data_IF_477955974451
#
_entry.id   IF_477955974451
#
_cell.length_a   1.000
_cell.length_b   1.000
_cell.length_c   1.000
_cell.angle_alpha   90.00
_cell.angle_beta   90.00
_cell.angle_gamma   90.00
#
_symmetry.space_group_name_H-M   'P 1'
#
loop_
_entity.id
_entity.type
_entity.pdbx_description
1 polymer ?
#
# COMPACT_ATOMS: atom_id res chain seq x y z
N UNK A 1 32.49 -1.07 23.84
CA UNK A 1 30.71 -1.61 22.92
C UNK A 1 30.73 -0.85 21.36
N UNK A 2 30.87 -1.59 20.78
CA UNK A 2 30.89 -1.37 19.04
C UNK A 2 29.57 -0.44 19.05
N UNK A 3 29.56 0.64 18.61
CA UNK A 3 28.15 1.47 17.84
C UNK A 3 28.25 0.92 16.84
N UNK A 4 26.86 0.00 16.76
CA UNK A 4 25.71 -0.82 16.71
C UNK A 4 25.38 0.11 15.05
N UNK A 5 26.32 -0.52 13.58
CA UNK A 5 25.91 0.41 12.68
C UNK A 5 24.39 0.43 12.25
N UNK A 6 24.04 1.75 12.52
CA UNK A 6 22.39 1.58 12.16
C UNK A 6 22.21 1.62 10.31
N UNK A 7 21.31 0.59 10.10
CA UNK A 7 21.12 1.08 8.58
C UNK A 7 20.63 2.09 8.33
N UNK A 8 20.94 2.98 7.42
CA UNK A 8 20.65 3.89 6.62
C UNK A 8 18.98 4.34 6.11
N UNK A 9 18.50 3.08 6.09
CA UNK A 9 17.38 2.89 5.55
C UNK A 9 16.71 1.72 6.22
N UNK A 10 15.71 1.41 6.97
CA UNK A 10 14.77 -0.16 7.12
C UNK A 10 13.99 -0.06 6.18
N UNK A 11 13.88 -0.98 5.28
CA UNK A 11 12.96 -1.56 4.59
C UNK A 11 12.09 -2.69 4.87
N UNK A 12 10.92 -2.76 5.03
CA UNK A 12 9.52 -3.86 5.86
C UNK A 12 8.61 -4.25 4.96
N UNK A 13 8.36 -5.38 4.87
CA UNK A 13 7.22 -6.25 4.28
C UNK A 13 6.18 -6.27 5.13
N UNK A 14 5.63 -6.33 5.28
CA UNK A 14 4.55 -7.21 6.05
C UNK A 14 3.46 -7.67 4.95
N UNK A 15 3.60 -9.04 5.43
CA UNK A 15 3.15 -10.18 4.33
C UNK A 15 2.14 -11.23 5.20
N UNK A 16 1.16 -11.23 4.19
CA UNK A 16 0.02 -11.87 4.20
C UNK A 16 -0.05 -13.40 3.39
N UNK A 17 -0.28 -14.51 3.50
CA UNK A 17 -0.87 -15.09 2.14
C UNK A 17 -0.13 -14.88 0.60
N UNK A 18 1.27 -14.05 0.47
CA UNK A 18 1.46 -13.71 -0.57
C UNK A 18 2.48 -14.71 -1.40
N UNK A 19 2.73 -16.12 -1.35
CA UNK A 19 3.24 -17.16 -1.57
C UNK A 19 3.74 -17.20 -3.50
N UNK A 20 2.74 -16.59 -3.65
CA UNK A 20 2.95 -16.53 -5.51
C UNK A 20 3.92 -15.20 -5.55
N UNK A 21 4.04 -14.04 -4.78
CA UNK A 21 4.77 -13.11 -5.46
C UNK A 21 6.20 -12.87 -4.51
N UNK A 22 5.84 -12.82 -3.08
CA UNK A 22 7.04 -12.75 -1.81
C UNK A 22 7.96 -12.55 -2.45
N UNK A 23 8.98 -13.79 -2.84
CA UNK A 23 10.02 -14.06 -3.58
C UNK A 23 10.59 -12.89 -4.65
N UNK A 24 9.67 -12.85 -5.65
CA UNK A 24 9.92 -11.14 -6.36
C UNK A 24 10.13 -10.04 -6.07
N UNK A 25 9.03 -9.99 -4.58
CA UNK A 25 9.31 -8.61 -4.21
C UNK A 25 10.09 -8.68 -2.97
N UNK A 26 11.02 -9.64 -2.31
CA UNK A 26 11.94 -9.41 -1.51
C UNK A 26 12.98 -9.20 -2.22
N UNK A 27 13.60 -9.84 -3.25
CA UNK A 27 14.07 -9.88 -4.60
C UNK A 27 14.65 -8.42 -4.97
N UNK A 28 13.39 -7.82 -5.61
CA UNK A 28 13.15 -6.24 -5.87
C UNK A 28 14.06 -5.65 -4.54
N UNK A 29 13.83 -5.58 -3.62
CA UNK A 29 14.49 -4.94 -2.45
C UNK A 29 15.89 -5.42 -2.35
N UNK A 30 16.15 -6.88 -2.16
CA UNK A 30 17.34 -7.19 -2.19
C UNK A 30 18.42 -6.61 -3.17
N UNK A 31 17.49 -6.51 -5.04
CA UNK A 31 18.66 -5.92 -5.98
C UNK A 31 18.56 -4.48 -5.83
N UNK A 32 18.26 -3.58 -4.65
CA UNK A 32 18.37 -1.99 -5.05
C UNK A 32 20.30 -1.25 -5.09
N UNK A 33 20.30 -0.68 -5.79
CA UNK A 33 21.61 0.33 -6.19
C UNK A 33 21.95 0.89 -4.56
N UNK A 34 21.33 1.18 -3.64
CA UNK A 34 21.55 1.63 -2.78
C UNK A 34 21.70 0.59 -1.54
N UNK A 35 23.02 0.28 -0.74
CA UNK A 35 23.03 -0.70 -0.27
C UNK A 35 22.39 -0.92 1.41
N UNK A 36 22.91 0.44 2.07
CA UNK A 36 22.93 0.64 3.76
C UNK A 36 21.27 0.69 3.75
N UNK A 37 20.47 -0.38 3.81
CA UNK A 37 19.72 -0.91 4.32
C UNK A 37 19.38 -2.50 4.99
N UNK A 38 18.45 -2.38 6.16
CA UNK A 38 17.62 -3.62 6.85
C UNK A 38 16.61 -3.78 5.65
N UNK A 39 16.21 -5.34 6.05
CA UNK A 39 14.96 -5.45 5.65
C UNK A 39 14.27 -6.44 6.96
N UNK A 40 13.07 -5.77 7.13
CA UNK A 40 12.76 -6.44 8.00
C UNK A 40 10.79 -6.98 7.01
N UNK A 41 10.96 -8.27 7.52
CA UNK A 41 9.91 -9.35 6.98
C UNK A 41 9.05 -9.77 8.16
N UNK A 42 7.49 -9.52 8.23
CA UNK A 42 6.75 -9.79 9.08
C UNK A 42 5.41 -10.89 8.63
N UNK A 43 5.79 -11.87 8.82
CA UNK A 43 4.84 -12.71 8.17
C UNK A 43 3.41 -12.45 9.37
N UNK A 44 1.91 -12.18 8.39
CA UNK A 44 0.72 -12.62 9.64
C UNK A 44 0.74 -13.54 10.05
N UNK A 45 0.86 -14.91 9.86
CA UNK A 45 0.56 -15.91 10.82
C UNK A 45 0.04 -16.81 8.90
N UNK A 46 0.84 -16.63 8.09
CA UNK A 46 0.58 -17.01 6.73
C UNK A 46 0.23 -18.62 6.41
N UNK A 47 -0.66 -19.08 5.89
CA UNK A 47 -0.87 -20.51 5.47
C UNK A 47 -0.50 -21.42 4.15
N UNK A 48 -0.34 -20.44 3.38
CA UNK A 48 0.08 -20.44 1.75
C UNK A 48 1.44 -20.99 1.40
N UNK A 49 2.63 -20.87 2.39
CA UNK A 49 3.79 -21.47 1.98
C UNK A 49 4.52 -19.50 1.98
N UNK A 50 4.16 -18.46 2.35
CA UNK A 50 4.74 -17.69 2.10
C UNK A 50 5.82 -17.33 2.86
N UNK A 51 5.85 -18.50 4.14
CA UNK A 51 6.69 -17.80 5.04
C UNK A 51 7.66 -18.70 4.82
N UNK A 52 7.86 -19.85 4.43
CA UNK A 52 8.86 -20.83 3.83
C UNK A 52 9.45 -20.53 2.91
N UNK A 53 8.90 -19.64 2.04
CA UNK A 53 9.65 -19.09 0.41
C UNK A 53 10.27 -17.86 1.23
N UNK A 54 10.27 -17.03 1.89
CA UNK A 54 10.77 -15.60 2.69
C UNK A 54 12.02 -16.61 3.27
N UNK A 55 11.92 -17.17 4.22
CA UNK A 55 12.63 -18.28 5.40
C UNK A 55 14.21 -19.13 4.61
N UNK A 56 14.17 -19.21 3.30
CA UNK A 56 14.75 -19.56 2.13
C UNK A 56 15.80 -18.95 1.79
N UNK A 57 15.12 -17.74 1.39
CA UNK A 57 16.11 -16.57 1.29
C UNK A 57 17.35 -16.04 1.78
N UNK A 58 18.67 -16.12 1.73
CA UNK A 58 20.14 -16.49 2.53
C UNK A 58 20.31 -14.99 1.89
N UNK A 59 20.21 -13.68 2.85
CA UNK A 59 20.88 -12.69 2.71
C UNK A 59 20.97 -12.06 4.32
N UNK A 60 22.32 -11.19 4.57
CA UNK A 60 22.50 -10.56 5.97
C UNK A 60 21.88 -9.93 6.31
N UNK A 61 21.03 -9.05 5.48
CA UNK A 61 20.21 -7.79 5.96
C UNK A 61 19.10 -8.27 6.49
N UNK A 62 18.54 -9.69 5.68
CA UNK A 62 17.07 -9.99 5.72
C UNK A 62 16.51 -10.42 7.39
N UNK A 63 15.49 -10.01 8.09
CA UNK A 63 15.12 -10.36 9.66
C UNK A 63 13.89 -10.79 8.85
N UNK A 64 13.59 -12.06 9.59
CA UNK A 64 12.40 -12.50 9.14
C UNK A 64 11.53 -12.67 10.40
N UNK A 65 9.95 -12.26 10.78
CA UNK A 65 9.49 -12.52 12.20
C UNK A 65 8.20 -13.30 12.03
N UNK A 66 7.43 -13.88 12.31
CA UNK A 66 6.07 -14.32 12.30
C UNK A 66 5.34 -13.76 13.61
N UNK A 67 4.16 -13.56 13.08
CA UNK A 67 3.42 -13.33 14.24
C UNK A 67 2.51 -14.42 14.76
N UNK A 68 2.00 -14.12 15.96
CA UNK A 68 1.53 -15.65 16.59
C UNK A 68 0.35 -16.07 16.53
N UNK A 69 -0.70 -15.19 15.71
CA UNK A 69 -1.95 -15.27 15.02
C UNK A 69 -1.91 -14.34 13.92
N UNK A 70 -2.99 -14.09 13.03
CA UNK A 70 -3.30 -12.89 12.31
C UNK A 70 -3.65 -11.38 12.51
N UNK A 71 -3.01 -10.48 13.04
CA UNK A 71 -3.39 -9.08 13.30
C UNK A 71 -3.98 -8.26 12.26
N UNK A 72 -4.16 -9.07 11.04
CA UNK A 72 -4.90 -7.54 9.74
C UNK A 72 -3.86 -6.87 9.11
N UNK A 73 -4.06 -5.94 8.06
CA UNK A 73 -3.34 -5.17 7.79
C UNK A 73 -2.99 -4.04 8.50
N UNK A 74 -3.83 -3.57 9.30
CA UNK A 74 -3.63 -2.49 10.61
C UNK A 74 -2.61 -3.23 11.34
N UNK A 75 -3.00 -4.14 12.10
CA UNK A 75 -2.03 -4.87 13.21
C UNK A 75 -0.45 -4.97 12.68
N UNK A 76 -0.56 -5.35 11.61
CA UNK A 76 0.69 -6.14 10.73
C UNK A 76 2.01 -5.15 10.62
N UNK A 77 1.40 -3.87 9.79
CA UNK A 77 2.10 -3.11 9.50
C UNK A 77 2.40 -1.88 10.54
N UNK A 78 1.55 -1.66 11.62
CA UNK A 78 2.49 -1.45 12.87
C UNK A 78 3.06 -1.73 13.58
N UNK A 79 2.74 -3.42 13.48
CA UNK A 79 4.06 -4.12 13.62
C UNK A 79 5.19 -3.94 12.92
N UNK A 80 5.16 -3.85 11.57
CA UNK A 80 6.04 -3.91 10.56
C UNK A 80 6.86 -2.35 11.32
N UNK A 81 6.52 -1.33 11.65
CA UNK A 81 7.21 0.18 11.19
C UNK A 81 7.73 -0.03 13.04
N UNK A 82 7.44 -0.94 13.80
CA UNK A 82 7.34 -0.75 15.13
C UNK A 82 8.84 -0.83 15.44
N UNK A 83 9.38 -1.48 14.83
CA UNK A 83 10.97 -2.16 15.02
C UNK A 83 11.99 -1.53 14.11
N UNK A 84 11.73 -0.39 13.44
CA UNK A 84 12.59 0.33 12.69
C UNK A 84 13.72 0.70 13.27
N UNK A 85 14.78 0.54 12.76
CA UNK A 85 16.23 1.42 13.34
C UNK A 85 16.87 3.04 12.15
N UNK A 86 16.66 2.39 10.75
CA UNK A 86 16.68 3.28 9.84
C UNK A 86 16.63 4.77 10.22
N UNK A 87 17.17 5.92 9.42
CA UNK A 87 17.18 6.90 9.53
C UNK A 87 15.84 7.33 8.70
N UNK A 88 15.55 6.86 7.54
CA UNK A 88 14.01 6.29 6.63
C UNK A 88 13.66 5.45 7.15
N UNK A 89 12.65 4.93 6.83
CA UNK A 89 11.57 4.01 6.44
C UNK A 89 10.87 4.05 4.86
N UNK A 90 10.55 2.55 5.14
CA UNK A 90 9.77 2.06 3.55
C UNK A 90 8.97 1.01 3.79
N UNK A 91 7.90 0.93 3.43
CA UNK A 91 6.78 -0.15 3.60
C UNK A 91 6.51 -0.66 2.27
N UNK A 92 6.98 -2.17 1.92
CA UNK A 92 6.69 -2.71 0.64
C UNK A 92 5.50 -3.73 0.62
N UNK A 93 4.82 -3.79 0.31
CA UNK A 93 3.19 -5.20 0.19
C UNK A 93 4.11 -6.13 -0.41
N UNK A 94 3.68 -7.54 -0.11
CA UNK A 94 4.39 -8.68 -0.44
C UNK A 94 4.00 -8.85 -1.82
N UNK A 95 3.40 -8.39 -2.75
CA UNK A 95 3.46 -8.30 -4.07
C UNK A 95 3.42 -7.17 -5.14
N UNK A 96 4.35 -5.97 -4.52
CA UNK A 96 4.60 -4.68 -4.89
C UNK A 96 6.40 -5.04 -5.41
N UNK A 97 6.85 -4.30 -6.16
CA UNK A 97 8.10 -4.47 -6.72
C UNK A 97 8.94 -3.05 -6.65
N UNK A 98 9.97 -2.71 -6.29
CA UNK A 98 11.07 -2.07 -6.53
C UNK A 98 11.78 -2.06 -7.66
N UNK A 99 11.96 -0.53 -8.19
CA UNK A 99 12.76 -0.48 -9.39
C UNK A 99 14.43 -0.54 -8.90
N UNK A 100 15.35 -0.86 -9.41
CA UNK A 100 16.63 -0.97 -8.71
C UNK A 100 17.42 0.65 -8.02
N UNK A 101 16.86 1.67 -9.06
CA UNK A 101 17.67 2.95 -8.48
C UNK A 101 16.37 3.67 -7.51
N UNK A 102 14.80 2.99 -6.20
CA UNK A 102 14.25 3.85 -6.09
C UNK A 102 14.74 3.99 -4.65
N UNK A 103 15.29 3.40 -3.88
CA UNK A 103 15.73 3.84 -2.89
C UNK A 103 17.26 4.84 -2.48
N UNK A 104 17.49 4.66 -3.56
CA UNK A 104 18.40 6.03 -3.93
C UNK A 104 18.29 7.09 -4.41
N UNK A 105 17.76 7.46 -5.27
CA UNK A 105 16.91 8.49 -5.45
C UNK A 105 15.79 8.95 -4.45
N UNK A 106 14.97 7.86 -3.80
CA UNK A 106 14.26 8.48 -2.83
C UNK A 106 15.12 9.30 -1.43
N UNK A 107 16.07 8.29 -0.89
CA UNK A 107 17.35 9.03 0.28
C UNK A 107 17.94 10.41 -0.87
N UNK A 108 18.14 10.56 -1.97
CA UNK A 108 19.42 11.68 -2.10
C UNK A 108 17.88 13.02 -2.01
N UNK A 109 17.02 12.73 -2.49
CA UNK A 109 16.32 13.92 -2.04
C UNK A 109 15.71 14.01 -0.79
N UNK A 110 16.34 13.36 0.61
CA UNK A 110 15.98 14.09 2.14
C UNK A 110 17.28 14.25 2.14
N UNK A 111 18.27 14.05 1.24
CA UNK A 111 19.71 14.04 1.76
C UNK A 111 20.35 15.74 1.07
N UNK A 112 19.65 16.52 0.60
CA UNK A 112 19.58 17.57 -0.42
C UNK A 112 18.99 18.40 0.85
N UNK A 113 20.06 19.44 0.80
CA UNK A 113 19.80 20.67 2.49
C UNK A 113 17.93 21.38 2.05
N UNK A 114 18.17 21.65 0.36
CA UNK A 114 17.49 22.40 0.06
C UNK A 114 16.05 21.57 -0.15
N UNK A 115 15.81 20.37 0.25
CA UNK A 115 14.72 19.67 0.63
C UNK A 115 14.44 19.57 2.17
N UNK A 116 14.94 20.75 2.97
CA UNK A 116 14.80 20.61 4.78
C UNK A 116 13.00 20.92 4.73
N UNK A 117 12.66 20.19 5.46
CA UNK A 117 11.22 20.16 5.82
C UNK A 117 10.11 18.96 5.09
N UNK A 118 10.75 18.29 4.15
CA UNK A 118 10.14 17.19 3.85
C UNK A 118 9.45 16.34 4.25
N UNK A 119 8.45 16.17 4.64
CA UNK A 119 8.14 14.68 5.57
C UNK A 119 7.83 13.22 4.90
N UNK A 120 7.39 13.57 3.51
CA UNK A 120 7.65 12.49 2.71
C UNK A 120 8.26 12.36 1.64
N UNK A 121 8.92 11.16 0.64
CA UNK A 121 9.14 11.21 -0.25
C UNK A 121 8.58 10.49 -1.18
N UNK A 122 7.44 10.86 -2.37
CA UNK A 122 7.15 9.72 -3.34
C UNK A 122 7.75 9.60 -4.22
N UNK A 123 7.08 8.42 -5.27
CA UNK A 123 7.50 8.75 -6.80
C UNK A 123 6.44 8.07 -7.42
N UNK A 124 6.70 8.57 -8.84
CA UNK A 124 5.50 7.76 -10.00
C UNK A 124 5.73 6.34 -9.56
N UNK A 125 4.56 5.50 -9.89
CA UNK A 125 4.84 4.22 -9.73
C UNK A 125 4.12 3.43 -11.19
N UNK A 126 4.26 1.94 -11.47
CA UNK A 126 3.54 1.63 -12.63
C UNK A 126 2.80 0.46 -12.23
N UNK A 127 1.46 0.45 -12.97
CA UNK A 127 0.81 -0.53 -12.71
C UNK A 127 0.89 -2.02 -13.27
N UNK A 128 1.00 -3.20 -12.64
CA UNK A 128 1.37 -4.10 -13.29
C UNK A 128 -0.01 -5.67 -12.79
N UNK A 129 0.61 -6.09 -13.85
CA UNK A 129 -0.97 -7.31 -13.60
C UNK A 129 -0.38 -8.54 -12.78
N UNK A 130 -1.12 -9.68 -12.77
CA UNK A 130 -0.74 -11.12 -11.73
C UNK A 130 0.77 -11.31 -12.48
N UNK A 131 0.61 -11.56 -13.56
CA UNK A 131 2.22 -12.02 -14.34
C UNK A 131 3.36 -11.17 -14.24
N UNK A 132 3.00 -9.26 -13.66
CA UNK A 132 4.16 -8.45 -13.88
C UNK A 132 4.21 -7.78 -15.06
N UNK A 133 3.22 -8.24 -15.89
CA UNK A 133 2.85 -7.39 -17.06
C UNK A 133 2.43 -5.99 -16.72
N UNK A 134 3.39 -5.13 -17.72
CA UNK A 134 2.91 -3.77 -17.30
C UNK A 134 1.24 -3.29 -18.25
N UNK A 135 0.45 -2.67 -17.15
CA UNK A 135 -0.92 -2.45 -17.72
C UNK A 135 -0.83 -1.02 -17.88
N UNK A 136 -0.52 -0.09 -16.79
CA UNK A 136 0.16 1.70 -17.46
C UNK A 136 1.33 1.69 -16.96
N UNK A 137 2.51 2.14 -17.55
CA UNK A 137 3.50 2.62 -17.58
C UNK A 137 3.95 3.67 -16.35
N UNK A 138 3.58 4.84 -16.28
CA UNK A 138 2.90 5.54 -15.54
C UNK A 138 2.22 5.96 -15.08
N UNK A 139 2.05 6.22 -13.81
CA UNK A 139 0.75 6.45 -13.10
C UNK A 139 1.04 7.69 -12.16
N UNK A 140 0.64 9.02 -13.31
CA UNK A 140 0.95 10.54 -12.25
C UNK A 140 0.13 11.70 -11.76
N UNK A 141 -0.81 11.31 -11.10
CA UNK A 141 -1.45 12.43 -10.61
C UNK A 141 -1.18 13.76 -9.77
N UNK A 142 0.39 13.78 -9.44
CA UNK A 142 1.12 14.97 -8.77
C UNK A 142 1.97 15.05 -9.82
N UNK A 143 2.43 16.36 -10.42
CA UNK A 143 3.19 16.44 -10.77
C UNK A 143 4.89 16.40 -10.12
N UNK A 144 6.13 16.39 -10.60
CA UNK A 144 7.57 16.20 -9.50
C UNK A 144 7.34 17.43 -8.83
N UNK A 145 8.55 17.35 -7.91
CA UNK A 145 8.69 18.54 -7.11
C UNK A 145 8.16 18.23 -5.72
N UNK A 146 8.64 19.32 -5.02
CA UNK A 146 8.19 19.53 -3.76
C UNK A 146 6.62 20.46 -3.88
N UNK A 147 5.42 20.20 -2.59
CA UNK A 147 4.02 20.21 -2.69
C UNK A 147 3.63 20.47 -0.91
N UNK A 148 3.15 21.57 -0.87
CA UNK A 148 2.34 21.86 0.47
C UNK A 148 1.12 21.10 0.54
N UNK A 149 1.10 20.81 1.88
CA UNK A 149 0.47 19.58 2.74
C UNK A 149 -0.84 20.06 2.28
N UNK A 150 -1.34 21.06 2.47
CA UNK A 150 -2.85 21.42 2.03
C UNK A 150 -3.63 21.46 1.07
N UNK A 151 -2.39 21.37 -0.13
CA UNK A 151 -2.32 21.58 -1.42
C UNK A 151 -3.11 20.07 -2.15
N UNK A 152 -1.91 19.14 -1.44
CA UNK A 152 -1.78 17.91 -1.65
C UNK A 152 -3.37 17.21 -0.89
N UNK A 153 -3.67 17.43 0.08
CA UNK A 153 -4.73 17.08 0.50
C UNK A 153 -6.42 17.54 -0.37
N UNK A 154 -5.92 18.67 -0.48
CA UNK A 154 -7.19 19.22 -1.13
C UNK A 154 -7.55 18.73 -2.93
N UNK A 155 -6.25 18.42 -3.89
CA UNK A 155 -5.98 18.27 -4.97
C UNK A 155 -6.62 16.82 -4.49
N UNK A 156 -6.01 15.99 -3.94
CA UNK A 156 -6.77 14.16 -3.24
C UNK A 156 -8.27 14.42 -2.65
N UNK A 157 -8.69 15.32 -2.33
CA UNK A 157 -10.16 15.36 -1.89
C UNK A 157 -10.97 15.54 -3.26
N UNK A 158 -10.22 16.98 -3.98
CA UNK A 158 -11.00 17.28 -5.26
C UNK A 158 -11.06 16.01 -6.66
N UNK A 159 -9.85 15.46 -6.66
CA UNK A 159 -9.89 13.98 -7.25
C UNK A 159 -10.34 13.23 -7.30
N UNK A 160 -10.54 13.04 -5.77
CA UNK A 160 -11.73 11.62 -5.04
C UNK A 160 -10.41 9.91 -5.29
N UNK A 161 -9.48 10.65 -5.33
CA UNK A 161 -8.54 9.26 -5.65
C UNK A 161 -7.41 9.23 -4.55
N UNK A 162 -6.43 8.41 -4.53
CA UNK A 162 -5.06 8.45 -4.21
C UNK A 162 -4.38 9.04 -5.22
N UNK A 163 -3.72 9.87 -5.15
CA UNK A 163 -2.87 10.87 -5.82
C UNK A 163 -0.81 10.71 -5.57
N UNK A 164 -1.47 10.29 -4.25
CA UNK A 164 0.38 9.85 -3.50
C UNK A 164 1.24 8.60 -4.27
N UNK A 165 -0.32 7.96 -4.13
CA UNK A 165 0.10 6.29 -4.19
C UNK A 165 0.31 5.46 -3.31
N UNK A 166 0.98 4.20 -3.30
CA UNK A 166 0.51 2.98 -2.33
C UNK A 166 1.32 2.58 -1.54
N UNK A 167 1.74 2.48 -0.91
CA UNK A 167 2.96 2.47 0.52
C UNK A 167 4.11 1.96 -0.30
N UNK A 168 4.86 1.08 -1.49
CA UNK A 168 5.41 0.74 -2.12
C UNK A 168 6.02 2.36 -2.84
N UNK A 169 5.47 3.49 -2.76
CA UNK A 169 5.58 4.63 -3.44
C UNK A 169 6.31 5.65 -2.75
N UNK A 170 6.24 5.31 -1.46
CA UNK A 170 6.97 6.28 -0.34
C UNK A 170 8.22 6.04 0.72
N UNK A 171 8.84 6.85 1.10
CA UNK A 171 10.05 6.80 1.61
C UNK A 171 9.73 7.83 2.92
N UNK A 172 10.12 8.03 4.39
CA UNK A 172 9.68 8.58 4.69
C UNK A 172 10.74 8.63 6.37
N UNK A 173 10.72 10.09 6.94
CA UNK A 173 12.15 10.05 7.90
C UNK A 173 11.51 9.06 9.64
N UNK A 174 12.39 8.41 9.70
CA UNK A 174 11.34 7.15 10.74
C UNK A 174 11.41 8.23 12.56
N UNK A 175 11.95 9.19 12.43
CA UNK A 175 11.85 9.83 13.80
C UNK A 175 9.94 10.64 13.80
N UNK A 176 9.59 10.67 12.98
CA UNK A 176 8.17 11.11 12.64
C UNK A 176 7.36 9.55 12.81
N UNK A 177 7.85 8.77 12.55
CA UNK A 177 7.19 7.27 13.31
C UNK A 177 6.74 7.57 14.63
N UNK A 178 7.30 8.02 15.51
CA UNK A 178 6.94 7.91 17.18
C UNK A 178 6.15 9.35 17.23
N UNK A 179 6.13 10.22 16.27
CA UNK A 179 5.30 11.57 16.59
C UNK A 179 3.32 11.63 15.61
N UNK A 180 3.18 10.19 15.28
CA UNK A 180 2.13 9.76 14.54
C UNK A 180 1.23 8.26 14.86
N UNK A 181 0.10 8.58 14.76
CA UNK A 181 -0.79 7.48 15.12
C UNK A 181 -0.36 6.33 15.04
N UNK A 182 0.43 5.84 13.32
CA UNK A 182 0.34 4.85 12.32
C UNK A 182 -0.73 4.59 11.92
N UNK A 183 -0.87 3.27 11.17
CA UNK A 183 -1.41 3.15 10.61
C UNK A 183 -3.19 2.40 11.02
N UNK A 184 -3.71 3.53 10.47
CA UNK A 184 -5.25 3.15 10.62
C UNK A 184 -6.21 2.32 10.37
N UNK A 185 -6.92 1.58 10.64
CA UNK A 185 -7.83 1.37 9.65
C UNK A 185 -9.49 1.40 10.11
N UNK A 186 -9.28 2.55 10.87
CA UNK A 186 -10.92 2.97 10.35
C UNK A 186 -11.92 2.90 9.78
N UNK A 187 -11.14 3.66 8.19
CA UNK A 187 -11.54 3.46 7.38
C UNK A 187 -10.66 2.27 6.67
N UNK A 188 -10.80 1.16 6.40
CA UNK A 188 -9.86 0.19 5.97
C UNK A 188 -9.46 0.28 4.85
N UNK A 189 -10.65 0.63 3.41
CA UNK A 189 -9.91 1.35 2.25
C UNK A 189 -9.14 2.33 2.53
N UNK A 190 -8.89 3.29 3.15
CA UNK A 190 -8.31 4.30 2.86
C UNK A 190 -6.81 4.24 4.07
N UNK A 191 -6.42 3.24 4.57
CA UNK A 191 -5.31 2.61 5.39
C UNK A 191 -4.28 4.03 5.06
N UNK A 192 -3.95 3.61 4.12
CA UNK A 192 -2.28 4.47 3.56
C UNK A 192 -2.46 5.66 3.50
N UNK A 193 -3.86 6.63 2.76
CA UNK A 193 -4.10 7.66 2.80
C UNK A 193 -3.84 8.63 4.31
N UNK A 194 -5.08 8.03 5.40
CA UNK A 194 -4.53 8.64 6.28
C UNK A 194 -3.33 8.33 7.23
N UNK A 195 -2.15 7.49 6.47
CA UNK A 195 -0.95 7.62 7.04
C UNK A 195 -0.06 8.63 6.11
N UNK A 196 -0.85 8.99 5.04
CA UNK A 196 -0.15 9.88 4.52
C UNK A 196 -0.12 11.53 4.76
N UNK A 197 -1.67 11.58 5.39
CA UNK A 197 -2.38 12.76 5.64
C UNK A 197 -1.66 12.89 7.50
N UNK A 198 -1.16 12.11 8.04
CA UNK A 198 -0.61 11.84 9.27
C UNK A 198 0.94 12.89 9.21
N UNK A 199 1.37 12.14 7.80
CA UNK A 199 3.26 12.56 7.74
C UNK A 199 3.06 14.11 7.43
N UNK A 200 1.61 14.65 6.26
CA UNK A 200 1.79 15.81 5.60
C UNK A 200 1.66 17.01 7.02
N UNK A 201 1.29 16.37 8.02
CA UNK A 201 1.42 17.58 9.62
C UNK A 201 2.58 17.92 9.96
N UNK A 202 3.82 17.04 9.53
CA UNK A 202 4.95 17.08 9.78
C UNK A 202 5.88 17.80 8.35
N UNK A 203 5.57 18.52 7.69
CA UNK A 203 6.15 18.89 6.39
C UNK A 203 5.25 18.60 4.89
N UNK A 204 6.56 18.73 3.85
CA UNK A 204 5.80 18.74 2.81
C UNK A 204 6.13 17.36 1.92
N UNK A 205 5.35 16.92 1.01
CA UNK A 205 5.19 15.87 0.19
C UNK A 205 6.31 16.23 -1.01
N UNK A 206 7.69 15.58 -1.30
CA UNK A 206 8.34 15.36 -2.58
C UNK A 206 7.97 14.65 -3.34
N UNK A 207 7.72 14.50 -4.93
CA UNK A 207 6.89 13.65 -5.53
C UNK A 207 8.66 13.87 -6.75
N UNK A 208 8.80 12.56 -6.66
CA UNK A 208 9.98 12.16 -7.97
C UNK A 208 8.96 11.97 -9.30
N UNK A 209 9.39 12.50 -10.44
CA UNK A 209 8.47 12.31 -11.19
C UNK A 209 8.87 11.11 -12.34
N UNK A 210 9.38 10.08 -11.43
CA UNK A 210 9.80 8.79 -12.56
C UNK A 210 8.93 7.78 -11.66
N UNK A 211 8.70 6.94 -12.73
CA UNK A 211 8.44 5.27 -12.01
C UNK A 211 9.48 4.84 -11.34
N UNK A 212 9.28 5.14 -9.92
CA UNK A 212 10.40 3.55 -8.91
C UNK A 212 10.12 2.37 -8.52
N UNK A 213 8.88 2.29 -8.81
CA UNK A 213 7.85 0.88 -8.41
C UNK A 213 6.97 0.45 -9.10
N UNK A 214 6.50 -0.73 -8.79
CA UNK A 214 5.37 -0.98 -9.52
C UNK A 214 4.24 -1.86 -8.52
N UNK A 215 3.15 -1.31 -8.40
CA UNK A 215 2.14 -1.72 -7.88
C UNK A 215 1.28 -2.67 -8.55
N UNK A 216 1.05 -3.87 -7.96
CA UNK A 216 0.41 -5.38 -8.54
C UNK A 216 -1.17 -5.23 -8.14
N UNK A 217 -1.92 -5.02 -9.07
CA UNK A 217 -3.27 -5.25 -9.27
C UNK A 217 -3.40 -6.92 -9.22
N UNK A 218 -4.42 -7.55 -8.13
CA UNK A 218 -4.15 -8.99 -8.35
C UNK A 218 -5.72 -8.93 -7.40
N UNK A 219 -6.36 -10.48 -7.49
CA UNK A 219 -7.18 -10.93 -6.69
C UNK A 219 -7.31 -11.13 -5.34
N UNK A 220 -5.75 -11.24 -5.04
CA UNK A 220 -5.07 -11.58 -3.16
C UNK A 220 -5.02 -10.60 -2.73
N UNK A 221 -5.18 -9.08 -3.63
CA UNK A 221 -4.84 -7.58 -2.83
C UNK A 221 -6.17 -7.37 -1.85
N UNK A 222 -5.76 -6.35 -1.28
CA UNK A 222 -6.66 -5.70 0.08
C UNK A 222 -7.48 -5.08 -0.41
N UNK A 223 -7.68 -4.35 -1.63
CA UNK A 223 -8.03 -3.54 -2.28
C UNK A 223 -9.31 -4.11 -3.51
N UNK A 224 -8.87 -5.03 -3.96
CA UNK A 224 -9.78 -6.32 -4.07
C UNK A 224 -10.87 -7.24 -3.58
N UNK A 225 -10.65 -7.03 -2.23
CA UNK A 225 -11.14 -8.15 -1.03
C UNK A 225 -12.24 -6.61 -0.41
N UNK A 226 -12.16 -5.75 -0.42
CA UNK A 226 -13.06 -4.29 -0.17
C UNK A 226 -14.10 -4.26 -1.09
N UNK A 227 -13.68 -4.53 -2.31
CA UNK A 227 -14.87 -4.48 -3.55
C UNK A 227 -15.78 -3.01 -3.53
N UNK A 228 -17.15 -3.43 -3.38
CA UNK A 228 -18.07 -2.23 -3.21
C UNK A 228 -17.80 -1.40 -2.32
N UNK A 229 -17.54 -1.92 -1.28
CA UNK A 229 -16.85 -0.58 0.21
C UNK A 229 -16.07 0.58 -0.37
N UNK A 230 -15.42 0.42 -1.03
CA UNK A 230 -14.14 1.56 -1.42
C UNK A 230 -14.76 2.52 -1.69
N UNK A 231 -15.69 3.03 -2.34
CA UNK A 231 -16.19 3.69 -2.63
C UNK A 231 -16.99 4.83 -1.53
N UNK A 232 -17.46 3.95 -0.56
CA UNK A 232 -18.25 4.63 0.80
C UNK A 232 -16.96 4.92 1.73
N UNK A 233 -16.02 3.92 1.51
CA UNK A 233 -15.09 4.67 2.43
C UNK A 233 -14.40 5.50 1.95
N UNK A 234 -14.27 5.66 0.62
CA UNK A 234 -13.02 7.02 0.48
C UNK A 234 -14.37 8.17 0.27
N UNK A 235 -15.44 7.96 0.86
CA UNK A 235 -16.71 9.36 0.59
C UNK A 235 -16.29 9.61 2.38
N UNK A 236 -16.22 8.76 3.14
CA UNK A 236 -15.83 8.64 4.61
C UNK A 236 -14.77 9.59 4.94
N UNK A 237 -13.45 8.67 4.06
CA UNK A 237 -12.36 9.88 4.46
C UNK A 237 -11.80 11.22 3.75
N UNK A 238 -12.77 11.51 2.70
CA UNK A 238 -12.54 12.86 2.02
C UNK A 238 -13.32 13.97 3.03
N UNK A 239 -14.74 13.61 3.53
CA UNK A 239 -15.61 13.88 4.90
C UNK A 239 -14.68 14.09 6.05
N UNK A 240 -13.80 13.03 6.23
CA UNK A 240 -13.08 13.59 7.67
C UNK A 240 -11.82 14.29 7.48
N UNK A 241 -11.32 14.37 5.82
CA UNK A 241 -10.39 15.17 5.41
C UNK A 241 -10.48 16.69 5.49
N UNK A 242 -12.03 16.75 5.00
CA UNK A 242 -12.58 18.23 4.73
C UNK A 242 -13.03 18.73 6.59
N UNK A 243 -13.01 17.79 6.92
CA UNK A 243 -13.54 18.55 8.54
C UNK A 243 -12.12 19.13 9.21
N UNK A 244 -10.73 19.01 8.79
CA UNK A 244 -9.51 19.78 9.30
C UNK A 244 -10.01 20.76 8.59
N UNK A 245 -10.21 22.23 9.26
CA UNK A 245 -9.53 23.44 8.35
C UNK A 245 -8.36 23.94 7.70
N UNK A 246 -7.22 22.90 9.16
CA UNK A 246 -5.91 23.20 8.27
C UNK A 246 -5.54 22.67 6.72
N UNK A 247 -6.61 21.74 6.19
CA UNK A 247 -6.55 21.30 4.99
C UNK A 247 -6.73 21.94 4.51
N UNK A 248 -7.15 23.04 4.59
CA UNK A 248 -7.65 24.31 3.24
C UNK A 248 -8.89 23.64 1.92
N UNK A 249 -9.26 22.90 2.54
CA UNK A 249 -10.63 21.66 1.87
C UNK A 249 -12.08 22.77 1.40
N UNK A 250 -12.23 23.01 0.33
CA UNK A 250 -13.61 23.95 0.56
C UNK A 250 -15.02 22.96 0.31
N UNK A 251 -15.69 23.31 0.54
CA UNK A 251 -17.66 22.88 0.15
C UNK A 251 -17.39 21.97 -1.23
N UNK A 252 -16.86 22.95 -2.31
CA UNK A 252 -16.90 23.27 -3.63
C UNK A 252 -15.93 21.76 -4.28
N UNK A 253 -14.55 21.53 -3.71
CA UNK A 253 -13.90 20.92 -3.70
C UNK A 253 -14.40 19.56 -3.29
N UNK A 254 -15.08 19.19 -2.00
CA UNK A 254 -15.60 17.97 -1.69
C UNK A 254 -16.97 17.48 -2.67
N UNK A 255 -17.31 18.79 -3.04
CA UNK A 255 -18.39 18.50 -4.15
C UNK A 255 -18.06 17.51 -5.12
N UNK A 256 -17.23 18.19 -6.13
CA UNK A 256 -16.55 18.05 -6.85
C UNK A 256 -15.79 16.63 -6.77
N UNK A 257 -15.06 16.55 -6.03
CA UNK A 257 -14.43 14.95 -5.36
C UNK A 257 -15.74 14.05 -5.13
N UNK A 258 -16.56 14.25 -4.45
CA UNK A 258 -17.59 13.49 -4.31
C UNK A 258 -17.91 12.85 -6.22
N UNK A 259 -18.61 13.58 -7.16
CA UNK A 259 -18.71 13.23 -8.35
C UNK A 259 -17.63 12.45 -8.68
N UNK A 260 -15.89 13.07 -8.63
CA UNK A 260 -14.91 12.04 -9.15
C UNK A 260 -15.11 10.59 -8.70
N UNK A 261 -15.33 10.58 -7.55
CA UNK A 261 -14.97 9.47 -6.88
C UNK A 261 -16.65 8.30 -7.59
N UNK A 262 -17.39 9.06 -7.43
CA UNK A 262 -18.73 8.18 -8.20
C UNK A 262 -18.72 7.48 -9.60
N UNK A 263 -17.89 8.86 -10.27
CA UNK A 263 -17.35 8.40 -11.65
C UNK A 263 -16.38 7.18 -11.65
N UNK A 264 -15.64 7.56 -11.22
CA UNK A 264 -14.17 6.57 -11.05
C UNK A 264 -14.76 5.11 -10.34
N UNK A 265 -15.78 4.91 -9.34
CA UNK A 265 -16.36 3.98 -9.50
C UNK A 265 -17.04 3.02 -10.55
N UNK A 266 -17.89 3.96 -10.99
CA UNK A 266 -18.41 2.91 -12.06
C UNK A 266 -17.80 2.62 -13.44
N UNK A 267 -16.90 3.40 -13.41
CA UNK A 267 -15.82 2.85 -14.76
C UNK A 267 -15.17 2.01 -13.93
N UNK A 268 -14.49 1.92 -12.54
CA UNK A 268 -13.94 0.61 -12.11
C UNK A 268 -14.96 -0.89 -12.15
N UNK A 269 -16.18 -0.88 -11.99
CA UNK A 269 -16.98 -1.75 -12.01
C UNK A 269 -17.16 -2.16 -13.27
N UNK A 270 -17.84 -1.40 -14.33
CA UNK A 270 -17.41 -1.77 -15.74
C UNK A 270 -15.74 -2.21 -16.63
N UNK A 271 -15.26 -1.82 -16.21
CA UNK A 271 -13.80 -2.58 -16.29
C UNK A 271 -13.68 -3.81 -16.04
N UNK A 272 -13.77 -4.06 -14.06
CA UNK A 272 -13.91 -5.38 -13.92
C UNK A 272 -15.17 -6.52 -14.35
N UNK A 273 -15.89 -5.78 -15.15
CA UNK A 273 -16.60 -6.81 -15.73
C UNK A 273 -16.62 -6.78 -17.21
N UNK A 274 -16.02 -5.93 -17.92
CA UNK A 274 -15.28 -6.28 -19.25
C UNK A 274 -14.34 -7.13 -19.39
N UNK A 275 -13.56 -7.10 -18.37
CA UNK A 275 -12.31 -8.04 -17.81
C UNK A 275 -12.73 -9.46 -17.74
N UNK A 276 -13.51 -9.77 -16.84
CA UNK A 276 -14.22 -11.25 -16.48
C UNK A 276 -14.79 -11.42 -17.67
N UNK A 277 -15.64 -10.61 -18.31
CA UNK A 277 -16.50 -11.67 -20.01
C UNK A 277 -15.41 -11.83 -20.62
N UNK A 278 -14.02 -10.96 -20.76
CA UNK A 278 -12.98 -11.17 -21.39
C UNK A 278 -12.02 -12.77 -21.40
N UNK A 279 -12.35 -13.42 -20.48
CA UNK A 279 -11.36 -14.25 -19.33
C UNK A 279 -12.35 -15.42 -19.59
N UNK A 280 -14.00 -15.18 -19.39
CA UNK A 280 -14.88 -16.25 -19.30
C UNK A 280 -14.62 -16.54 -21.04
N UNK A 281 -14.61 -16.30 -21.95
CA UNK A 281 -14.36 -16.55 -24.07
C UNK A 281 -13.25 -17.28 -24.01
N UNK A 282 -12.45 -17.66 -23.26
CA UNK A 282 -11.22 -18.66 -23.38
C UNK A 282 -11.25 -19.76 -22.64
N UNK A 283 -12.12 -20.09 -21.80
CA UNK A 283 -12.12 -21.74 -20.89
C UNK A 283 -13.59 -22.32 -21.50
N UNK A 284 -13.72 -21.94 -23.09
CA UNK A 284 -14.89 -23.19 -23.29
C UNK A 284 -13.66 -24.57 -23.87
N UNK A 285 -14.04 -25.13 -23.51
CA UNK A 285 -12.89 -27.07 -23.82
C UNK A 285 -12.56 -27.94 -22.77
N UNK A 286 -13.54 -28.55 -21.74
CA UNK A 286 -12.97 -29.30 -20.88
C UNK A 286 -12.67 -29.46 -19.08
N UNK A 287 -13.84 -28.63 -18.68
CA UNK A 287 -13.81 -29.24 -17.15
C UNK A 287 -14.62 -28.94 -16.52
N UNK A 288 -16.27 -28.88 -17.21
CA UNK A 288 -17.30 -28.75 -16.28
C UNK A 288 -17.84 -29.86 -15.63
N UNK A 289 -17.60 -29.70 -14.41
CA UNK A 289 -18.95 -30.10 -13.51
C UNK A 289 -18.41 -30.69 -11.71
N UNK A 290 -17.16 -30.23 -11.52
CA UNK A 290 -16.34 -30.69 -10.07
C UNK A 290 -16.58 -28.93 -9.74
N UNK A 291 -16.37 -28.37 -10.11
CA UNK A 291 -15.81 -27.08 -10.22
C UNK A 291 -17.61 -25.86 -9.11
N UNK A 292 -18.56 -25.80 -9.87
CA UNK A 292 -19.48 -25.88 -9.40
C UNK A 292 -20.34 -26.29 -7.78
N UNK A 293 -20.02 -27.46 -7.53
CA UNK A 293 -20.05 -27.98 -6.49
C UNK A 293 -19.16 -27.36 -5.25
N UNK A 294 -17.91 -26.80 -5.56
CA UNK A 294 -17.24 -26.53 -4.38
C UNK A 294 -17.77 -25.15 -4.00
N UNK A 295 -18.27 -24.39 -5.10
CA UNK A 295 -18.45 -23.18 -4.67
C UNK A 295 -19.44 -22.57 -4.60
N UNK A 296 -20.77 -23.42 -4.47
CA UNK A 296 -21.67 -23.27 -3.57
C UNK A 296 -21.89 -24.17 -1.88
N UNK A 297 -20.89 -24.66 -1.74
CA UNK A 297 -20.05 -25.56 -0.27
C UNK A 297 -19.76 -24.08 0.41
N UNK A 298 -18.95 -22.80 -0.68
CA UNK A 298 -18.19 -22.08 0.41
C UNK A 298 -19.30 -20.73 1.03
N UNK A 299 -19.88 -20.88 -0.38
CA UNK A 299 -20.80 -19.14 0.08
C UNK A 299 -21.97 -19.83 1.03
N UNK A 300 -22.26 -20.92 1.78
CA UNK A 300 -23.05 -21.46 2.46
C UNK A 300 -22.41 -21.08 3.85
N UNK A 301 -21.31 -21.23 3.76
CA UNK A 301 -20.27 -20.87 4.97
C UNK A 301 -20.09 -19.64 5.92
N UNK A 302 -20.66 -18.48 4.97
CA UNK A 302 -20.66 -17.25 6.11
C UNK A 302 -21.69 -16.78 6.05
N UNK A 303 -22.46 -16.37 7.07
CA UNK A 303 -23.54 -15.82 7.70
C UNK A 303 -23.00 -14.66 8.04
N UNK A 304 -23.74 -13.68 7.91
CA UNK A 304 -23.73 -12.05 7.97
C UNK A 304 -23.74 -12.22 9.35
N UNK A 305 -23.98 -13.22 10.57
CA UNK A 305 -23.96 -13.24 11.85
C UNK A 305 -22.79 -13.29 12.67
N UNK A 306 -21.86 -14.17 12.08
CA UNK A 306 -20.66 -14.61 12.38
C UNK A 306 -19.31 -13.23 12.24
N UNK A 307 -19.56 -12.20 11.63
CA UNK A 307 -18.92 -11.00 11.45
C UNK A 307 -19.08 -9.98 12.31
N UNK A 308 -20.67 -10.45 13.26
CA UNK A 308 -21.20 -9.29 14.24
C UNK A 308 -20.88 -9.77 15.87
N UNK A 309 -20.28 -11.03 15.66
CA UNK A 309 -20.10 -11.24 16.97
C UNK A 309 -19.11 -11.46 18.03
N UNK A 310 -18.10 -11.46 16.89
CA UNK A 310 -16.80 -11.36 17.85
C UNK A 310 -16.30 -9.93 17.99
N UNK A 311 -17.21 -8.87 17.92
CA UNK A 311 -16.71 -7.52 18.13
C UNK A 311 -17.17 -7.30 19.51
N UNK A 312 -18.35 -8.00 20.12
CA UNK A 312 -19.21 -7.51 21.45
C UNK A 312 -18.55 -8.64 22.64
N UNK A 313 -17.65 -8.81 22.44
CA UNK A 313 -16.90 -9.72 23.56
C UNK A 313 -15.47 -9.56 23.50
N UNK A 314 -14.63 -7.94 24.24
CA UNK A 314 -13.33 -8.15 24.42
C UNK A 314 -13.44 -6.59 24.87
#
# INVERSE_FOLDING_TARGET
>A
MGFLNRPYVTVTIPMYNNARFIGETINSVLSQTFTDFELLIYDDHSTDGSYDIAASLTDSRIKLFRNPENLGPEGNWNRAISKVRGKYVKLVCGDDILFPECLEKQVAVFDDPINAGVSQVSSQRTIIDPAGKTLIKKVNFVDGGRKEPADVIRKMVRMGTNIIGEPVCGLYPADLIAKISGYSAVVPYTIDLDFWIQMLKHGDLFVIDESLCAFRISDLSWSSRIGELRYEQFMEFMEQAAADESHGVTDLDLFIGKINCAVQSMTSLMGFKLFASSTSGKINGKHSEESKDNVRKRDALMTEEEIFDNELTR
#
